data_IF_184966070440
#
_entry.id   IF_184966070440
#
_cell.length_a   1.000
_cell.length_b   1.000
_cell.length_c   1.000
_cell.angle_alpha   90.00
_cell.angle_beta   90.00
_cell.angle_gamma   90.00
#
_symmetry.space_group_name_H-M   'P 1'
#
loop_
_entity.id
_entity.type
_entity.pdbx_description
1 polymer ?
#
# COMPACT_ATOMS: atom_id res chain seq x y z
N UNK A 1 13.46 -9.65 2.76
CA UNK A 1 12.48 -9.16 3.51
C UNK A 1 11.10 -8.30 3.06
N UNK A 2 10.12 -8.13 3.23
CA UNK A 2 8.93 -7.31 3.09
C UNK A 2 8.34 -6.42 4.07
N UNK A 3 8.33 -5.10 3.90
CA UNK A 3 7.73 -4.32 4.24
C UNK A 3 6.46 -4.04 4.38
N UNK A 4 5.44 -4.12 4.39
CA UNK A 4 3.59 -3.55 4.22
C UNK A 4 3.55 -2.39 5.18
N UNK A 5 3.10 -1.42 4.90
CA UNK A 5 3.11 0.09 5.46
C UNK A 5 1.00 -0.13 5.23
N UNK A 6 0.33 0.01 6.81
CA UNK A 6 -0.86 -0.29 6.44
C UNK A 6 -1.51 0.84 7.59
N UNK A 7 -2.43 1.42 7.17
CA UNK A 7 -3.39 2.36 8.16
C UNK A 7 -4.40 1.03 9.06
N UNK A 8 -4.49 -0.24 8.45
CA UNK A 8 -5.74 -1.08 9.21
C UNK A 8 -4.98 -2.06 8.93
N UNK A 9 -4.88 -3.23 10.00
CA UNK A 9 -4.72 -4.64 10.55
C UNK A 9 -5.21 -4.65 11.74
N UNK A 10 -5.70 -6.25 11.67
CA UNK A 10 -6.20 -6.94 12.91
C UNK A 10 -6.05 -6.12 14.46
N UNK A 11 -6.52 -6.30 14.99
CA UNK A 11 -8.32 -5.97 15.15
C UNK A 11 -8.92 -5.15 14.66
N UNK A 12 -8.91 -4.39 13.52
CA UNK A 12 -10.05 -3.19 13.22
C UNK A 12 -10.46 -4.12 12.40
N UNK A 13 -12.01 -3.89 12.28
CA UNK A 13 -13.18 -4.66 11.63
C UNK A 13 -13.20 -3.68 10.26
N UNK A 14 -12.34 -3.60 9.37
CA UNK A 14 -12.12 -3.37 8.34
C UNK A 14 -11.66 -4.39 7.42
N UNK A 15 -12.42 -4.32 5.96
CA UNK A 15 -11.54 -5.39 4.91
C UNK A 15 -10.80 -4.91 4.31
N UNK A 16 -10.03 -3.99 4.36
CA UNK A 16 -8.63 -3.61 4.19
C UNK A 16 -8.29 -4.20 5.39
N UNK A 17 -8.14 -4.41 6.52
CA UNK A 17 -7.62 -4.80 7.56
C UNK A 17 -7.76 -6.66 7.43
N UNK A 18 -8.21 -7.35 7.31
CA UNK A 18 -8.70 -8.61 6.36
C UNK A 18 -7.90 -8.89 5.21
N UNK A 19 -8.17 -8.61 4.53
CA UNK A 19 -6.92 -8.54 3.13
C UNK A 19 -5.29 -8.03 3.58
N UNK A 20 -4.86 -7.33 4.26
CA UNK A 20 -3.35 -7.42 4.39
C UNK A 20 -3.58 -8.58 5.30
N UNK A 21 -3.85 -9.07 6.70
CA UNK A 21 -4.24 -10.05 7.14
C UNK A 21 -3.81 -11.11 6.25
N UNK A 22 -4.93 -11.93 5.47
CA UNK A 22 -4.81 -12.90 4.72
C UNK A 22 -3.57 -12.81 3.30
N UNK A 23 -2.93 -11.37 2.82
CA UNK A 23 -1.92 -11.31 2.01
C UNK A 23 -0.75 -11.95 2.62
N UNK A 24 -0.33 -11.42 4.31
CA UNK A 24 0.88 -10.94 5.42
C UNK A 24 0.51 -12.81 5.22
N UNK A 25 0.09 -13.54 5.39
CA UNK A 25 -0.06 -15.01 5.56
C UNK A 25 0.27 -15.86 4.39
N UNK A 26 -0.58 -15.17 4.12
CA UNK A 26 0.38 -15.86 2.33
C UNK A 26 1.59 -16.01 1.78
N UNK A 27 1.99 -14.27 2.29
CA UNK A 27 3.42 -14.03 1.57
C UNK A 27 4.52 -14.54 2.80
N UNK A 28 4.40 -15.01 4.33
CA UNK A 28 4.73 -15.25 5.14
C UNK A 28 5.35 -16.73 4.92
N UNK A 29 4.73 -17.71 4.08
CA UNK A 29 4.94 -18.88 3.13
C UNK A 29 5.98 -18.98 2.54
N UNK A 30 7.06 -18.07 2.47
CA UNK A 30 8.11 -18.01 1.47
C UNK A 30 8.94 -17.21 1.12
N UNK A 31 8.63 -16.14 2.75
CA UNK A 31 9.57 -14.36 2.84
C UNK A 31 9.19 -14.19 4.54
N UNK A 32 10.36 -13.59 4.67
CA UNK A 32 9.81 -12.63 5.92
C UNK A 32 9.42 -11.43 5.67
N UNK A 33 7.89 -10.97 6.10
CA UNK A 33 7.06 -9.92 6.58
C UNK A 33 7.05 -9.26 7.32
N UNK A 34 7.46 -8.26 7.54
CA UNK A 34 7.00 -6.91 8.58
C UNK A 34 6.11 -5.82 8.38
N UNK A 35 5.02 -6.12 9.00
CA UNK A 35 3.62 -5.01 8.71
C UNK A 35 3.32 -4.15 9.73
N UNK A 36 4.23 -2.49 9.35
CA UNK A 36 3.65 -1.15 10.23
C UNK A 36 2.56 -0.47 10.04
N UNK A 37 1.86 -0.75 11.10
CA UNK A 37 0.68 0.21 11.16
C UNK A 37 0.87 1.51 11.49
N UNK A 38 -0.04 2.83 10.84
CA UNK A 38 0.37 3.88 11.47
C UNK A 38 1.32 4.39 11.90
N UNK A 39 2.36 4.22 12.15
CA UNK A 39 4.07 4.31 13.01
C UNK A 39 4.75 4.90 11.82
N UNK A 40 4.79 6.16 11.63
CA UNK A 40 5.64 6.29 9.91
C UNK A 40 7.51 6.59 11.24
N UNK A 41 7.28 6.74 12.51
CA UNK A 41 8.33 6.50 13.23
C UNK A 41 9.21 5.04 13.10
N UNK A 42 8.48 4.08 13.20
CA UNK A 42 8.12 2.51 13.27
C UNK A 42 9.29 2.28 12.05
N UNK A 43 8.02 2.85 10.70
CA UNK A 43 8.52 2.71 9.40
C UNK A 43 10.18 2.89 9.95
N UNK A 44 10.15 4.29 9.66
CA UNK A 44 11.90 4.79 9.34
C UNK A 44 13.02 4.09 9.82
N UNK A 45 12.22 3.25 11.12
CA UNK A 45 13.51 2.28 11.87
C UNK A 45 13.79 1.30 10.96
N UNK A 46 12.55 0.56 10.80
CA UNK A 46 12.62 -0.67 10.32
C UNK A 46 13.53 -0.55 9.14
N UNK A 47 13.06 0.74 8.14
CA UNK A 47 13.94 0.92 7.03
C UNK A 47 15.35 1.38 6.57
N UNK A 48 15.45 2.14 8.00
CA UNK A 48 17.15 2.50 8.41
C UNK A 48 17.73 1.03 9.02
N UNK A 49 17.10 0.26 9.60
CA UNK A 49 18.19 -0.74 10.34
C UNK A 49 17.76 -2.25 9.62
N UNK A 50 17.21 -1.98 8.34
CA UNK A 50 16.79 -3.56 7.95
C UNK A 50 16.74 -2.89 6.06
N UNK A 51 17.69 -1.73 6.02
CA UNK A 51 17.97 -1.27 4.64
C UNK A 51 18.44 -2.41 3.71
N UNK A 52 19.39 -2.96 3.53
CA UNK A 52 19.88 -4.25 2.73
C UNK A 52 19.45 -5.32 2.57
N UNK A 53 18.45 -5.49 3.53
CA UNK A 53 17.61 -6.92 3.52
C UNK A 53 15.95 -6.64 2.65
N UNK A 54 15.52 -5.22 2.71
CA UNK A 54 14.47 -4.72 2.06
C UNK A 54 14.70 -5.35 0.99
N UNK A 55 13.43 -5.92 0.53
CA UNK A 55 13.46 -6.08 -1.05
C UNK A 55 12.10 -5.51 -1.58
N UNK A 56 11.51 -5.23 -0.92
CA UNK A 56 10.18 -4.36 -1.42
C UNK A 56 9.26 -3.79 -0.53
N UNK A 57 8.80 -2.65 -0.87
CA UNK A 57 8.33 -2.03 0.25
C UNK A 57 6.50 -1.70 -0.29
N UNK A 58 4.99 -2.65 0.52
CA UNK A 58 3.70 -2.68 -0.16
C UNK A 58 3.58 -1.19 1.02
N UNK A 59 2.34 -0.55 0.48
CA UNK A 59 2.12 0.38 0.85
C UNK A 59 0.39 0.52 0.47
N UNK A 60 -0.49 0.31 1.51
CA UNK A 60 -1.78 0.00 1.44
C UNK A 60 -2.45 1.48 1.30
N UNK A 61 -3.44 1.94 0.59
CA UNK A 61 -3.61 3.00 0.35
C UNK A 61 -5.23 3.26 -0.19
N UNK A 62 -6.17 3.80 -0.57
CA UNK A 62 -6.44 4.35 1.26
C UNK A 62 -6.72 3.17 1.79
N UNK A 63 -6.57 3.62 3.61
CA UNK A 63 -7.34 2.71 4.64
C UNK A 63 -8.11 3.46 5.59
N UNK A 64 -8.48 2.64 6.51
CA UNK A 64 -9.79 3.40 7.46
C UNK A 64 -8.30 4.45 8.31
N UNK A 65 -7.46 3.51 9.01
CA UNK A 65 -7.01 4.23 9.72
C UNK A 65 -6.22 5.77 9.16
N UNK A 66 -5.63 5.83 7.89
CA UNK A 66 -5.51 7.27 7.12
C UNK A 66 -6.12 7.67 6.82
N UNK A 67 -7.49 8.07 6.93
CA UNK A 67 -8.73 8.97 7.10
C UNK A 67 -9.01 9.23 8.35
N UNK A 68 -8.27 9.00 9.26
CA UNK A 68 -8.90 9.39 10.60
C UNK A 68 -8.82 11.36 11.45
N UNK A 69 -7.69 11.88 10.26
CA UNK A 69 -7.53 13.09 9.66
C UNK A 69 -6.64 13.27 9.05
N UNK A 70 -6.35 14.82 8.42
CA UNK A 70 -5.81 15.12 7.45
C UNK A 70 -3.95 14.93 7.32
N UNK A 71 -3.62 14.35 8.33
CA UNK A 71 -2.19 14.56 8.72
C UNK A 71 -1.94 12.89 8.28
N UNK A 72 -2.54 12.07 8.91
CA UNK A 72 -2.92 10.74 8.62
C UNK A 72 -3.04 10.62 7.13
N UNK A 73 -3.74 11.10 6.54
CA UNK A 73 -4.20 10.75 5.29
C UNK A 73 -2.70 10.96 4.23
N UNK A 74 -1.96 11.39 4.43
CA UNK A 74 -0.79 12.19 3.90
C UNK A 74 0.40 10.74 4.07
N UNK A 75 0.54 10.18 5.27
CA UNK A 75 1.27 9.71 5.61
C UNK A 75 1.84 8.37 4.61
N UNK A 76 0.85 7.75 3.65
CA UNK A 76 1.25 7.13 2.70
C UNK A 76 2.30 7.90 2.11
N UNK A 77 2.08 9.00 1.51
CA UNK A 77 2.80 9.66 0.87
C UNK A 77 4.32 9.90 1.24
N UNK A 78 4.13 10.59 2.39
CA UNK A 78 5.32 10.66 3.08
C UNK A 78 5.95 9.10 3.25
N UNK A 79 5.51 8.16 3.36
CA UNK A 79 6.54 6.99 3.55
C UNK A 79 6.66 6.58 1.90
N UNK A 80 6.09 6.64 0.96
CA UNK A 80 6.37 6.28 -0.34
C UNK A 80 7.23 6.93 -0.99
N UNK A 81 7.74 8.90 -0.56
CA UNK A 81 8.52 9.25 -0.83
C UNK A 81 9.90 8.91 -0.23
N UNK A 82 10.12 8.81 1.06
CA UNK A 82 10.99 7.60 2.12
C UNK A 82 11.93 7.30 0.90
N UNK A 83 10.91 5.75 0.87
CA UNK A 83 11.14 4.54 0.67
C UNK A 83 11.83 4.95 -0.82
N UNK A 84 11.22 5.82 -1.89
CA UNK A 84 11.96 5.79 -3.08
C UNK A 84 13.46 6.62 -2.63
N UNK A 85 13.37 7.53 -1.75
CA UNK A 85 14.50 8.10 -1.59
C UNK A 85 15.75 7.29 -0.38
N UNK A 86 15.54 6.51 -0.35
CA UNK A 86 16.42 5.52 0.02
C UNK A 86 16.53 4.16 -1.00
N UNK A 87 15.93 4.74 -2.33
CA UNK A 87 16.41 3.51 -3.43
C UNK A 87 15.35 2.56 -3.05
N UNK A 88 14.32 2.25 -2.12
CA UNK A 88 13.94 0.91 -2.37
C UNK A 88 12.91 1.01 -3.00
N UNK A 89 12.59 -0.11 -3.61
CA UNK A 89 11.53 -0.89 -4.68
C UNK A 89 10.29 -0.43 -3.72
N UNK A 90 9.51 -0.10 -4.63
CA UNK A 90 7.94 0.32 -3.97
C UNK A 90 6.83 -0.57 -4.74
N UNK A 91 5.63 -0.96 -3.90
CA UNK A 91 4.40 -1.38 -4.32
C UNK A 91 3.44 -0.69 -3.87
N UNK A 92 2.14 -0.34 -4.48
CA UNK A 92 1.04 -0.05 -3.77
C UNK A 92 0.14 -0.32 -4.16
N UNK A 93 -0.63 -0.77 -3.05
CA UNK A 93 -1.74 -1.90 -3.26
C UNK A 93 -3.15 -0.28 -2.92
N UNK A 94 -4.12 -0.11 -4.20
CA UNK A 94 -5.25 0.46 -4.16
C UNK A 94 -6.18 -0.18 -3.96
N UNK A 95 -7.20 0.39 -2.85
CA UNK A 95 -8.25 -0.53 -2.59
C UNK A 95 -9.31 0.55 -2.97
N UNK A 96 -10.55 0.27 -4.02
CA UNK A 96 -11.61 1.50 -3.86
C UNK A 96 -11.67 2.44 -4.81
N UNK A 97 -10.61 2.66 -5.98
CA UNK A 97 -9.68 3.45 -6.67
C UNK A 97 -10.75 4.22 -7.12
N UNK A 98 -11.60 3.97 -7.87
CA UNK A 98 -12.84 4.97 -8.41
C UNK A 98 -13.59 5.32 -7.52
N UNK A 99 -14.15 5.02 -6.34
CA UNK A 99 -14.76 5.72 -4.95
C UNK A 99 -13.66 6.89 -4.44
N UNK A 100 -12.59 7.24 -4.92
CA UNK A 100 -12.05 8.42 -4.04
C UNK A 100 -11.93 9.36 -4.68
N UNK A 101 -12.20 10.78 -4.07
CA UNK A 101 -13.04 12.33 -4.71
C UNK A 101 -12.16 12.56 -5.40
N UNK A 102 -12.25 13.22 -6.52
CA UNK A 102 -11.35 13.98 -7.34
C UNK A 102 -9.75 14.51 -6.95
N UNK A 103 -10.03 15.00 -5.70
CA UNK A 103 -8.99 15.51 -4.79
C UNK A 103 -7.54 14.23 -4.49
N UNK A 104 -8.27 13.31 -3.98
CA UNK A 104 -7.54 12.01 -3.36
C UNK A 104 -6.88 11.41 -4.54
N UNK A 105 -7.24 11.37 -5.72
CA UNK A 105 -7.24 11.02 -6.90
C UNK A 105 -5.49 11.90 -7.85
N UNK A 106 -5.95 13.31 -7.55
CA UNK A 106 -4.88 13.87 -7.74
C UNK A 106 -3.51 14.04 -7.32
N UNK A 107 -3.82 13.21 -5.98
CA UNK A 107 -2.46 12.89 -4.41
C UNK A 107 -1.87 11.70 -5.20
N UNK A 108 -2.74 11.17 -5.86
CA UNK A 108 -2.41 10.10 -6.59
C UNK A 108 -1.11 9.72 -7.41
N UNK A 109 -0.92 10.77 -8.40
CA UNK A 109 -0.06 11.10 -8.88
C UNK A 109 1.14 10.14 -8.72
N UNK A 110 2.01 10.79 -7.83
CA UNK A 110 2.97 11.02 -7.16
C UNK A 110 3.27 9.10 -7.06
N UNK A 111 2.03 8.42 -7.14
CA UNK A 111 2.29 6.83 -6.81
C UNK A 111 2.51 6.39 -8.40
N UNK A 112 2.78 6.91 -9.33
CA UNK A 112 3.28 6.81 -10.63
C UNK A 112 4.36 6.43 -10.93
N UNK A 113 5.02 6.85 -9.58
CA UNK A 113 6.63 6.52 -9.64
C UNK A 113 6.68 5.54 -8.81
N UNK A 114 5.74 5.02 -8.36
CA UNK A 114 6.00 3.06 -7.88
C UNK A 114 6.67 2.21 -8.96
N UNK A 115 7.14 1.37 -8.73
CA UNK A 115 7.53 0.08 -9.21
C UNK A 115 6.30 -0.46 -9.61
N UNK A 116 5.69 -0.81 -8.59
CA UNK A 116 4.62 -1.58 -9.46
C UNK A 116 3.37 -1.13 -8.13
N UNK A 117 2.08 -1.10 -8.92
CA UNK A 117 0.67 -0.66 -8.31
C UNK A 117 -0.37 -1.92 -8.58
N UNK A 118 -1.30 -2.44 -7.12
CA UNK A 118 -1.90 -3.12 -7.17
C UNK A 118 -3.25 -3.37 -6.66
N UNK A 119 -4.00 -3.71 -7.74
CA UNK A 119 -5.71 -3.46 -7.55
C UNK A 119 -5.96 -4.36 -7.62
N UNK A 120 -7.64 -4.24 -6.27
CA UNK A 120 -8.02 -5.42 -6.05
C UNK A 120 -8.87 -5.73 -6.30
N UNK A 121 -9.63 -5.43 -7.64
CA UNK A 121 -10.45 -6.18 -8.47
C UNK A 121 -10.83 -5.61 -10.09
N UNK A 122 -10.93 -6.33 -10.84
CA UNK A 122 -10.51 -6.29 -12.51
C UNK A 122 -10.87 -4.51 -13.03
N UNK A 123 -12.09 -4.69 -12.21
CA UNK A 123 -12.91 -3.33 -12.37
C UNK A 123 -11.87 -1.96 -12.19
N UNK A 124 -11.00 -1.49 -10.90
CA UNK A 124 -10.75 -0.58 -10.23
C UNK A 124 -9.38 -0.80 -11.08
N UNK A 125 -8.50 -2.08 -11.35
CA UNK A 125 -7.45 -1.86 -12.03
C UNK A 125 -7.72 -1.36 -13.37
N UNK A 126 -8.79 -1.32 -14.60
CA UNK A 126 -9.23 -0.88 -15.38
C UNK A 126 -10.04 0.96 -15.54
N UNK A 127 -10.01 0.94 -14.53
CA UNK A 127 -10.11 2.34 -14.50
C UNK A 127 -8.87 2.81 -13.95
N UNK A 128 -8.21 2.89 -13.48
CA UNK A 128 -6.67 2.83 -12.90
C UNK A 128 -5.95 3.14 -14.40
N UNK A 129 -5.48 2.79 -15.14
CA UNK A 129 -4.93 2.04 -16.01
C UNK A 129 -5.44 3.13 -17.16
N UNK A 130 -7.00 3.61 -17.43
CA UNK A 130 -7.43 4.25 -18.23
C UNK A 130 -7.03 5.80 -17.54
N UNK A 131 -7.05 6.15 -16.46
CA UNK A 131 -7.14 7.79 -15.96
C UNK A 131 -5.48 7.88 -15.33
N UNK A 132 -5.03 7.05 -14.67
CA UNK A 132 -3.42 7.74 -14.21
C UNK A 132 -2.26 6.30 -14.21
N UNK A 133 -2.52 5.30 -14.32
CA UNK A 133 -1.26 4.62 -14.12
C UNK A 133 -0.99 3.56 -15.29
N UNK A 134 0.07 3.38 -15.70
CA UNK A 134 0.64 2.66 -17.11
C UNK A 134 0.34 1.26 -16.76
N UNK A 135 -0.41 0.66 -17.59
CA UNK A 135 -0.68 -1.12 -17.78
C UNK A 135 0.59 -1.86 -17.36
N UNK A 136 1.92 -1.56 -17.83
CA UNK A 136 2.88 -2.56 -17.49
C UNK A 136 3.63 -2.55 -16.01
N UNK A 137 3.21 -1.16 -15.43
CA UNK A 137 3.22 -1.52 -13.71
C UNK A 137 2.08 -1.77 -13.13
N UNK A 138 0.86 -2.13 -13.54
CA UNK A 138 -0.07 -2.51 -12.89
C UNK A 138 -0.21 -3.95 -12.48
N UNK A 139 -0.62 -4.57 -11.77
CA UNK A 139 -1.43 -5.92 -11.46
C UNK A 139 -2.51 -6.20 -10.25
N UNK A 140 -2.97 -7.66 -10.38
CA UNK A 140 -4.43 -7.43 -9.93
C UNK A 140 -3.79 -8.43 -8.88
N UNK A 141 -4.41 -8.26 -7.36
CA UNK A 141 -4.32 -8.97 -6.08
C UNK A 141 -5.53 -9.11 -5.66
N UNK A 142 -6.73 -10.15 -5.97
CA UNK A 142 -7.85 -10.04 -5.24
C UNK A 142 -8.43 -9.77 -4.08
N UNK A 143 -8.92 -8.72 -3.66
CA UNK A 143 -9.23 -9.65 -1.91
C UNK A 143 -9.69 -11.10 -2.35
N UNK A 144 -9.30 -11.89 -1.59
CA UNK A 144 -9.91 -13.15 -1.12
C UNK A 144 -10.61 -13.04 -0.03
N UNK A 145 -11.95 -12.22 -0.23
CA UNK A 145 -12.92 -12.11 0.57
C UNK A 145 -13.95 -13.69 0.48
N UNK A 146 -13.39 -14.06 2.16
CA UNK A 146 -14.56 -14.71 2.68
C UNK A 146 -16.01 -13.92 3.65
N UNK A 147 -16.46 -13.37 2.48
CA UNK A 147 -17.60 -12.33 2.97
C UNK A 147 -18.96 -13.26 2.50
#
# INVERSE_FOLDING_TARGET
MLLIYTGSYPDDKCGVGDYVYNLNQEIKKNYTVNVVKLSLFELIYKIVSNRKIIKLINIQYPSIGFSTNKIAAFKPHVAFILAKLVGLKTSITLHEFSSLSKRAQYFLKIFKLADYIIFTTQYEKNIGEKTLFNSAKTRLIPIASNI
#
